data_IF_022772055458
#
_entry.id   IF_022772055458
#
_cell.length_a   1.000
_cell.length_b   1.000
_cell.length_c   1.000
_cell.angle_alpha   90.00
_cell.angle_beta   90.00
_cell.angle_gamma   90.00
#
_symmetry.space_group_name_H-M   'P 1'
#
loop_
_entity.id
_entity.type
_entity.pdbx_description
1 polymer ?
#
# COMPACT_ATOMS: atom_id res chain seq x y z
N UNK A 1 -14.00 -6.77 15.42
CA UNK A 1 -12.49 -6.84 15.85
C UNK A 1 -11.33 -7.37 15.36
N UNK A 2 -9.96 -6.81 15.25
CA UNK A 2 -9.13 -7.48 14.77
C UNK A 2 -8.57 -8.52 15.67
N UNK A 3 -8.30 -9.62 15.47
CA UNK A 3 -8.14 -11.34 16.37
C UNK A 3 -6.52 -10.97 16.44
N UNK A 4 -5.93 -10.33 16.72
CA UNK A 4 -4.41 -10.33 17.27
C UNK A 4 -4.41 -11.29 18.25
N UNK A 5 -5.01 -11.05 19.79
CA UNK A 5 -4.42 -11.83 20.57
C UNK A 5 -4.67 -13.48 20.18
N UNK A 6 -5.79 -13.50 19.53
CA UNK A 6 -5.83 -14.88 19.01
C UNK A 6 -5.20 -15.67 17.75
N UNK A 7 -4.70 -14.31 16.89
CA UNK A 7 -3.65 -15.00 16.24
C UNK A 7 -1.84 -15.44 17.11
N UNK A 8 -1.77 -14.40 17.89
CA UNK A 8 -0.94 -14.80 18.89
C UNK A 8 -0.87 -15.91 19.47
N UNK A 9 -1.96 -16.48 20.18
CA UNK A 9 -2.28 -17.38 20.82
C UNK A 9 -2.20 -18.93 19.92
N UNK A 10 -2.70 -19.30 18.29
CA UNK A 10 -2.88 -19.92 17.75
C UNK A 10 -1.25 -19.99 17.32
N UNK A 11 -0.53 -18.96 17.20
CA UNK A 11 1.15 -19.09 16.72
C UNK A 11 1.59 -19.69 18.02
N UNK A 12 1.28 -19.40 19.60
CA UNK A 12 2.24 -20.29 20.81
C UNK A 12 1.70 -21.32 20.91
N UNK A 13 0.54 -22.12 20.67
CA UNK A 13 -0.01 -23.33 20.16
C UNK A 13 0.27 -24.50 19.01
N UNK A 14 0.74 -23.68 18.13
CA UNK A 14 1.42 -24.89 17.29
C UNK A 14 2.63 -24.82 17.49
N UNK A 15 3.36 -23.94 18.00
CA UNK A 15 4.77 -24.03 18.57
C UNK A 15 5.06 -24.83 19.61
N UNK A 16 4.04 -25.16 20.72
CA UNK A 16 3.89 -26.26 22.17
C UNK A 16 4.50 -25.08 23.05
N UNK A 17 4.45 -23.78 22.83
CA UNK A 17 4.66 -22.87 23.81
C UNK A 17 3.70 -22.92 24.96
N UNK A 18 4.18 -23.25 26.01
CA UNK A 18 2.87 -22.54 27.48
C UNK A 18 2.69 -20.63 27.53
N UNK A 19 1.59 -20.37 28.13
CA UNK A 19 1.43 -18.93 28.52
C UNK A 19 2.80 -18.27 29.12
N UNK A 20 3.45 -18.92 29.88
CA UNK A 20 4.21 -19.15 30.91
C UNK A 20 5.52 -18.56 30.34
N UNK A 21 5.49 -19.27 29.34
CA UNK A 21 6.96 -18.84 28.30
C UNK A 21 7.39 -17.55 27.65
N UNK A 22 6.03 -17.16 27.65
CA UNK A 22 5.71 -15.86 26.62
C UNK A 22 5.57 -14.53 27.63
N UNK A 23 4.88 -14.87 28.49
CA UNK A 23 3.92 -13.46 29.25
C UNK A 23 5.81 -13.08 30.09
N UNK A 24 6.40 -14.15 30.64
CA UNK A 24 7.14 -13.83 31.72
C UNK A 24 8.29 -12.62 31.99
N UNK A 25 8.07 -12.04 32.37
CA UNK A 25 9.05 -10.13 32.54
C UNK A 25 8.76 -9.84 31.83
N UNK A 26 7.19 -9.80 30.81
CA UNK A 26 6.74 -9.12 30.14
C UNK A 26 5.14 -8.45 30.50
N UNK A 27 4.77 -9.03 31.07
CA UNK A 27 2.93 -8.79 31.75
C UNK A 27 2.81 -10.02 32.21
N UNK A 28 1.95 -9.65 33.04
CA UNK A 28 1.08 -10.54 33.96
C UNK A 28 0.50 -11.32 33.27
N UNK A 29 0.12 -12.52 34.04
CA UNK A 29 -0.34 -13.51 33.96
C UNK A 29 -1.96 -13.26 33.33
N UNK A 30 -2.99 -12.60 33.80
CA UNK A 30 -4.02 -11.81 33.86
C UNK A 30 -3.58 -11.78 32.62
N UNK A 31 -3.17 -10.21 32.63
CA UNK A 31 -3.20 -9.51 31.12
C UNK A 31 -2.78 -10.29 29.81
N UNK A 32 -2.03 -11.18 30.08
CA UNK A 32 -1.21 -11.92 28.88
C UNK A 32 -2.61 -13.05 28.34
N UNK A 33 -3.80 -13.57 29.48
CA UNK A 33 -5.11 -14.06 29.15
C UNK A 33 -5.78 -13.58 28.35
N UNK A 34 -5.80 -11.78 29.00
CA UNK A 34 -6.86 -10.78 28.28
C UNK A 34 -6.24 -10.76 26.95
N UNK A 35 -4.89 -10.58 26.77
CA UNK A 35 -4.59 -10.31 25.00
C UNK A 35 -4.70 -11.59 23.91
N UNK A 36 -4.68 -12.48 24.66
CA UNK A 36 -4.71 -14.00 23.87
C UNK A 36 -6.65 -14.07 23.70
N UNK A 37 -7.25 -13.64 24.71
CA UNK A 37 -8.67 -13.73 24.18
C UNK A 37 -8.96 -12.06 23.38
N UNK A 38 -8.35 -11.45 23.08
CA UNK A 38 -8.80 -10.16 22.54
C UNK A 38 -9.49 -9.45 23.10
N UNK A 39 -9.44 -9.29 24.75
CA UNK A 39 -10.00 -8.57 25.59
C UNK A 39 -8.97 -7.09 26.10
N UNK A 40 -7.84 -7.40 25.67
CA UNK A 40 -6.34 -6.75 26.04
C UNK A 40 -6.12 -5.92 24.77
N UNK A 41 -5.77 -4.83 24.50
CA UNK A 41 -4.67 -4.36 23.48
C UNK A 41 -3.20 -4.30 24.46
N UNK A 42 -1.98 -5.07 23.95
CA UNK A 42 -0.98 -4.57 24.46
C UNK A 42 -0.22 -3.44 24.37
N UNK A 43 1.03 -2.73 24.72
CA UNK A 43 1.35 -1.54 24.34
C UNK A 43 2.26 -2.12 23.39
N UNK A 44 2.67 -1.18 22.01
CA UNK A 44 3.65 -1.90 21.05
C UNK A 44 5.36 -2.36 21.88
N UNK A 45 5.26 -1.82 22.71
CA UNK A 45 7.06 -2.74 23.23
C UNK A 45 6.57 -3.89 23.95
N UNK A 46 5.77 -4.31 24.72
CA UNK A 46 4.80 -5.42 25.43
C UNK A 46 4.74 -6.20 23.63
N UNK A 47 4.17 -5.74 22.98
CA UNK A 47 3.55 -6.67 21.71
C UNK A 47 4.94 -7.15 21.26
N UNK A 48 5.93 -6.34 20.88
CA UNK A 48 7.05 -6.90 20.41
C UNK A 48 7.85 -7.80 20.63
N UNK A 49 7.87 -7.78 22.27
CA UNK A 49 8.51 -8.55 23.28
C UNK A 49 7.80 -9.98 23.02
N UNK A 50 6.65 -9.71 22.84
CA UNK A 50 5.53 -11.06 23.35
C UNK A 50 5.90 -11.77 21.45
N UNK A 51 6.24 -10.87 20.13
CA UNK A 51 6.40 -11.79 19.10
C UNK A 51 7.82 -12.37 19.00
N UNK A 52 8.44 -11.26 19.87
CA UNK A 52 10.52 -12.00 20.31
C UNK A 52 9.92 -13.34 20.52
N UNK A 53 9.59 -13.64 21.95
CA UNK A 53 9.12 -14.75 22.54
C UNK A 53 8.42 -15.84 21.66
N UNK A 54 7.80 -15.24 20.81
CA UNK A 54 7.05 -16.60 19.76
C UNK A 54 8.18 -16.76 18.13
N UNK A 55 9.34 -16.15 18.40
CA UNK A 55 10.68 -16.04 16.91
C UNK A 55 9.54 -15.86 15.71
N UNK A 56 9.03 -14.72 15.49
CA UNK A 56 8.51 -14.46 15.13
C UNK A 56 8.37 -12.79 14.75
N UNK A 57 8.99 -12.18 13.25
CA UNK A 57 9.05 -11.03 13.29
C UNK A 57 7.48 -10.51 13.11
N UNK A 58 7.47 -8.58 13.52
CA UNK A 58 6.28 -7.77 13.23
C UNK A 58 6.13 -7.75 11.73
N UNK A 59 6.74 -8.11 10.39
CA UNK A 59 6.36 -8.42 9.53
C UNK A 59 5.69 -9.95 8.92
N UNK A 60 5.97 -10.61 9.40
CA UNK A 60 5.76 -11.95 9.47
C UNK A 60 4.21 -12.17 10.13
N UNK A 61 4.29 -11.10 11.00
CA UNK A 61 2.58 -11.22 12.15
C UNK A 61 1.87 -10.56 11.32
N UNK A 62 2.23 -9.31 10.75
CA UNK A 62 1.39 -8.80 9.37
C UNK A 62 0.55 -9.58 8.20
N UNK A 63 1.58 -10.48 7.48
CA UNK A 63 0.90 -11.13 6.74
C UNK A 63 -0.01 -12.40 7.30
N UNK A 64 -0.08 -12.47 8.27
CA UNK A 64 -1.19 -13.31 9.39
C UNK A 64 -2.30 -12.77 9.40
N UNK A 65 -2.52 -11.35 8.94
CA UNK A 65 -3.75 -10.49 9.67
C UNK A 65 -4.33 -10.16 8.12
N UNK A 66 -5.84 -10.45 8.16
CA UNK A 66 -6.49 -10.19 7.43
C UNK A 66 -6.62 -9.29 6.49
N UNK A 67 -5.83 -9.15 5.15
CA UNK A 67 -5.23 -8.28 4.16
C UNK A 67 -6.36 -8.00 3.64
N UNK A 68 -7.85 -8.61 3.25
CA UNK A 68 -9.34 -7.52 3.06
C UNK A 68 -9.63 -6.82 3.82
N UNK A 69 -9.21 -6.29 4.91
CA UNK A 69 -9.77 -5.92 6.53
C UNK A 69 -8.80 -4.72 6.60
N UNK A 70 -7.32 -5.03 6.36
CA UNK A 70 -6.47 -4.33 6.67
C UNK A 70 -5.56 -3.99 4.99
N UNK A 71 -5.88 -3.55 3.92
CA UNK A 71 -4.63 -3.95 2.54
C UNK A 71 -3.78 -3.10 2.90
N UNK A 72 -2.44 -3.50 3.03
CA UNK A 72 -1.06 -2.57 2.87
C UNK A 72 -1.70 -1.72 1.38
N UNK A 73 -0.66 -0.63 1.15
CA UNK A 73 -0.33 0.08 0.18
C UNK A 73 0.50 -0.65 -1.04
N UNK A 74 1.10 -1.60 -0.95
CA UNK A 74 1.77 -2.72 -1.38
C UNK A 74 0.91 -3.77 -2.34
N UNK A 75 -0.21 -4.00 -1.36
CA UNK A 75 -0.96 -5.44 -1.84
C UNK A 75 -2.14 -4.26 -2.50
N UNK A 76 -2.57 -2.88 -2.26
CA UNK A 76 -3.29 -2.26 -3.55
C UNK A 76 -2.90 -2.09 -4.83
N UNK A 77 -1.20 -1.69 -4.77
CA UNK A 77 -0.59 -1.44 -5.55
C UNK A 77 -0.65 -2.66 -6.80
N UNK A 78 0.17 -4.03 -5.99
CA UNK A 78 -0.30 -5.25 -6.18
C UNK A 78 -1.52 -5.63 -7.42
N UNK A 79 -2.29 -5.35 -6.80
CA UNK A 79 -3.93 -5.83 -7.23
C UNK A 79 -4.12 -5.02 -8.48
N UNK A 80 -4.16 -3.37 -8.06
CA UNK A 80 -4.23 -3.12 -9.39
C UNK A 80 -3.40 -2.91 -10.92
N UNK A 81 -2.26 -3.81 -10.67
CA UNK A 81 -1.19 -3.71 -11.68
C UNK A 81 -1.41 -5.07 -12.04
N UNK A 82 -2.11 -6.04 -11.21
CA UNK A 82 -3.06 -7.02 -11.44
C UNK A 82 -4.37 -6.84 -12.65
N UNK A 83 -5.18 -6.16 -12.09
CA UNK A 83 -6.24 -5.46 -12.78
C UNK A 83 -5.65 -5.19 -14.07
N UNK A 84 -4.59 -4.17 -14.23
CA UNK A 84 -4.50 -3.49 -15.50
C UNK A 84 -3.52 -4.30 -16.08
N UNK A 85 -2.96 -5.65 -15.83
CA UNK A 85 -2.62 -6.62 -16.98
C UNK A 85 -3.79 -7.55 -17.61
N UNK A 86 -4.69 -8.25 -16.37
CA UNK A 86 -6.08 -8.76 -16.95
C UNK A 86 -6.81 -8.36 -17.73
N UNK A 87 -6.87 -6.57 -17.75
CA UNK A 87 -8.62 -6.15 -18.69
C UNK A 87 -9.73 -6.53 -18.06
N UNK A 88 -9.76 -6.67 -16.72
CA UNK A 88 -11.18 -7.39 -16.45
C UNK A 88 -11.89 -6.11 -16.04
N UNK A 89 -12.57 -5.31 -16.79
CA UNK A 89 -13.60 -3.81 -16.20
C UNK A 89 -14.62 -4.16 -15.16
N UNK A 90 -15.22 -5.44 -14.96
CA UNK A 90 -16.04 -5.36 -13.76
C UNK A 90 -15.33 -5.86 -12.28
N UNK A 91 -13.91 -6.46 -12.51
CA UNK A 91 -13.21 -6.42 -11.32
C UNK A 91 -12.61 -4.91 -11.22
N UNK A 92 -12.02 -4.07 -11.98
CA UNK A 92 -11.75 -2.45 -12.05
C UNK A 92 -12.88 -1.96 -11.14
N UNK A 93 -13.94 -2.15 -11.41
CA UNK A 93 -15.32 -1.32 -11.13
C UNK A 93 -15.59 -1.76 -9.95
N UNK A 94 -15.17 -3.25 -9.57
CA UNK A 94 -15.65 -3.51 -8.07
C UNK A 94 -14.32 -3.03 -7.17
N UNK A 95 -12.99 -2.42 -7.85
CA UNK A 95 -12.01 -2.37 -7.10
C UNK A 95 -11.92 -0.83 -6.31
N UNK A 96 -12.35 0.27 -7.71
CA UNK A 96 -12.87 1.52 -7.87
C UNK A 96 -13.73 1.93 -6.93
N UNK A 97 -14.97 0.91 -6.55
CA UNK A 97 -16.21 1.38 -5.88
C UNK A 97 -16.06 0.98 -4.29
N UNK A 98 -14.43 -0.19 -3.83
CA UNK A 98 -14.31 -0.56 -2.83
C UNK A 98 -13.67 0.17 -2.09
N UNK A 99 -12.57 1.21 -3.04
CA UNK A 99 -11.48 2.34 -2.53
C UNK A 99 -12.20 3.48 -1.74
N UNK A 100 -13.29 3.76 -2.86
CA UNK A 100 -14.22 4.76 -2.69
C UNK A 100 -15.22 4.81 -1.25
N UNK A 101 -15.35 3.65 -0.90
CA UNK A 101 -16.13 3.46 0.43
C UNK A 101 -15.41 3.03 1.09
N UNK A 102 -13.80 2.44 1.29
CA UNK A 102 -12.91 2.65 2.55
C UNK A 102 -12.90 3.52 2.16
N UNK A 103 -12.48 5.14 1.56
CA UNK A 103 -12.22 6.58 2.03
C UNK A 103 -13.58 6.45 2.42
N UNK A 104 -14.58 7.25 2.39
CA UNK A 104 -15.71 7.35 2.98
C UNK A 104 -15.83 6.82 4.26
N UNK A 105 -15.27 5.60 4.62
CA UNK A 105 -15.34 4.81 6.26
C UNK A 105 -14.30 5.39 6.84
N UNK A 106 -12.90 5.71 6.34
CA UNK A 106 -11.69 5.89 7.28
C UNK A 106 -11.24 7.27 6.99
N UNK A 107 -11.84 8.59 5.90
CA UNK A 107 -11.34 9.09 5.88
C UNK A 107 -9.57 9.12 5.31
N UNK A 108 -9.07 8.19 4.89
CA UNK A 108 -7.55 7.88 4.50
C UNK A 108 -7.53 8.22 3.27
N UNK A 109 -6.65 9.20 3.03
CA UNK A 109 -6.43 9.63 1.92
C UNK A 109 -5.65 8.68 1.00
N UNK A 110 -5.15 7.56 1.47
CA UNK A 110 -4.48 6.42 0.64
C UNK A 110 -5.89 5.96 -0.57
N UNK A 111 -6.79 5.54 0.09
CA UNK A 111 -8.00 5.12 -0.78
C UNK A 111 -8.38 6.30 -1.81
N UNK A 112 -8.46 7.24 -1.61
CA UNK A 112 -8.82 8.62 -2.47
C UNK A 112 -7.98 8.51 -3.60
N UNK A 113 -6.53 8.34 -3.40
CA UNK A 113 -5.62 7.99 -4.67
C UNK A 113 -5.41 7.32 -5.45
N UNK A 114 -5.75 5.47 -4.90
CA UNK A 114 -6.07 4.36 -4.92
C UNK A 114 -7.38 4.30 -5.96
N UNK A 115 -8.67 5.10 -5.94
CA UNK A 115 -9.82 5.29 -6.34
C UNK A 115 -9.78 6.71 -7.96
N UNK A 116 -9.03 7.16 -7.36
CA UNK A 116 -8.10 8.01 -8.31
C UNK A 116 -7.73 7.35 -9.46
N UNK A 117 -6.85 6.77 -9.32
CA UNK A 117 -5.88 6.03 -10.49
C UNK A 117 -6.40 5.23 -10.93
N UNK A 118 -7.33 4.20 -10.34
CA UNK A 118 -7.75 3.00 -10.80
C UNK A 118 -9.20 3.45 -11.72
N UNK A 119 -9.79 4.72 -11.45
CA UNK A 119 -10.44 5.14 -12.54
C UNK A 119 -9.75 5.71 -13.98
N UNK A 120 -8.31 6.42 -13.35
CA UNK A 120 -8.19 6.94 -14.66
C UNK A 120 -7.27 5.81 -15.66
N UNK A 121 -7.37 4.90 -14.65
CA UNK A 121 -6.48 3.71 -15.65
C UNK A 121 -7.56 2.98 -16.27
N UNK A 122 -8.89 2.79 -15.82
CA UNK A 122 -10.05 2.14 -16.16
C UNK A 122 -10.39 2.85 -17.74
N UNK A 123 -9.93 4.15 -17.69
CA UNK A 123 -10.78 5.38 -18.58
C UNK A 123 -9.46 5.00 -19.78
N UNK A 124 -8.32 4.83 -19.78
CA UNK A 124 -7.06 4.16 -20.54
C UNK A 124 -7.65 3.30 -21.18
N UNK A 125 -7.73 2.07 -20.60
CA UNK A 125 -8.09 0.68 -20.86
C UNK A 125 -9.24 0.44 -21.95
N UNK A 126 -10.18 1.65 -21.08
CA UNK A 126 -11.35 0.56 -21.84
C UNK A 126 -12.15 1.78 -22.70
N UNK A 127 -11.60 2.63 -23.82
CA UNK A 127 -11.61 3.88 -24.00
C UNK A 127 -13.73 3.77 -24.82
N UNK A 128 -14.29 2.72 -24.90
CA UNK A 128 -15.20 2.51 -25.36
C UNK A 128 -16.46 2.27 -24.51
N UNK A 129 -16.17 2.16 -23.42
CA UNK A 129 -16.81 2.36 -21.95
C UNK A 129 -17.30 3.91 -21.40
N UNK A 130 -16.63 4.61 -21.45
CA UNK A 130 -16.01 6.01 -21.91
C UNK A 130 -16.07 6.87 -22.61
N UNK A 131 -17.15 7.92 -22.71
CA UNK A 131 -16.58 9.13 -23.86
C UNK A 131 -15.35 9.58 -23.30
N UNK A 132 -14.00 9.46 -24.39
CA UNK A 132 -12.80 9.86 -23.77
C UNK A 132 -12.69 11.22 -24.08
N UNK A 133 -13.01 12.36 -22.57
CA UNK A 133 -12.87 13.48 -22.56
C UNK A 133 -11.00 13.60 -21.73
N UNK A 134 -10.68 13.87 -22.15
CA UNK A 134 -8.97 14.24 -22.26
C UNK A 134 -8.58 14.94 -20.84
N UNK A 135 -9.87 15.76 -20.92
CA UNK A 135 -9.76 16.56 -19.34
C UNK A 135 -10.56 15.88 -18.13
N UNK A 136 -10.89 14.51 -18.61
CA UNK A 136 -11.63 13.79 -17.09
C UNK A 136 -9.70 13.11 -16.44
N UNK A 137 -9.39 12.29 -17.62
CA UNK A 137 -8.26 12.32 -16.91
C UNK A 137 -6.92 12.32 -16.51
N UNK A 138 -7.22 13.91 -17.29
CA UNK A 138 -6.25 15.37 -16.23
C UNK A 138 -6.70 15.19 -14.74
N UNK A 139 -8.00 15.43 -15.03
CA UNK A 139 -9.26 15.82 -13.24
C UNK A 139 -8.95 14.74 -12.41
N UNK A 140 -8.89 13.27 -13.14
CA UNK A 140 -8.30 12.25 -11.93
C UNK A 140 -6.96 11.89 -11.16
N UNK A 141 -6.28 12.43 -12.09
CA UNK A 141 -4.33 12.70 -11.90
C UNK A 141 -3.76 13.81 -11.28
N UNK A 142 -4.68 15.21 -11.17
CA UNK A 142 -4.23 15.85 -10.40
C UNK A 142 -4.36 15.67 -9.17
N UNK A 143 -5.04 15.26 -8.39
CA UNK A 143 -4.94 15.44 -6.94
C UNK A 143 -3.60 14.42 -6.54
N UNK A 144 -2.98 13.54 -7.55
CA UNK A 144 -1.85 12.80 -7.32
C UNK A 144 -1.03 13.45 -7.63
N UNK A 145 -0.88 14.30 -8.41
CA UNK A 145 0.10 15.11 -9.00
C UNK A 145 0.35 16.29 -7.82
N UNK A 146 -0.86 16.92 -7.15
CA UNK A 146 -0.39 17.70 -6.08
C UNK A 146 -0.10 16.89 -4.96
N UNK A 147 -0.75 16.26 -4.57
CA UNK A 147 -0.12 15.49 -3.46
C UNK A 147 1.71 14.77 -3.26
N UNK A 148 1.92 14.58 -4.39
CA UNK A 148 3.22 14.09 -5.02
C UNK A 148 4.19 15.31 -5.04
N UNK A 149 3.55 16.37 -5.12
CA UNK A 149 4.27 17.89 -5.19
C UNK A 149 4.55 18.33 -3.45
N UNK A 150 3.57 18.39 -3.42
CA UNK A 150 3.60 18.52 -1.87
C UNK A 150 4.46 18.05 -0.84
N UNK A 151 4.48 17.01 -1.19
CA UNK A 151 5.22 15.83 0.09
C UNK A 151 6.68 16.11 -0.50
N UNK A 152 7.77 16.68 0.86
CA UNK A 152 9.06 16.35 0.80
C UNK A 152 9.81 15.34 1.01
N UNK A 153 9.33 14.61 1.25
CA UNK A 153 9.82 12.93 1.67
C UNK A 153 8.92 11.82 1.18
N UNK A 154 9.60 11.15 -0.07
CA UNK A 154 9.07 10.20 -0.47
C UNK A 154 9.32 8.80 -0.08
N UNK A 155 8.67 8.05 0.58
CA UNK A 155 8.41 6.81 1.10
C UNK A 155 8.23 5.78 -0.22
N UNK A 156 7.77 4.14 -0.21
CA UNK A 156 7.68 3.51 -0.73
C UNK A 156 6.14 3.53 -1.51
N UNK A 157 5.40 3.74 -0.69
CA UNK A 157 4.03 4.69 -0.87
C UNK A 157 3.88 5.61 -2.44
N UNK A 158 4.75 7.09 -2.15
CA UNK A 158 4.73 8.19 -2.72
C UNK A 158 5.62 7.43 -4.11
N UNK A 159 6.67 6.27 -4.19
CA UNK A 159 7.22 5.64 -5.33
C UNK A 159 6.20 4.91 -6.26
N UNK A 160 5.03 4.11 -5.27
CA UNK A 160 4.07 3.06 -6.34
C UNK A 160 3.31 4.22 -6.37
N UNK A 161 2.99 5.06 -5.82
CA UNK A 161 1.79 6.33 -6.31
C UNK A 161 2.51 6.58 -7.68
N UNK A 162 3.50 7.50 -7.19
CA UNK A 162 4.24 7.82 -8.84
C UNK A 162 3.97 6.93 -10.00
N UNK A 163 4.31 5.74 -9.65
CA UNK A 163 4.79 4.37 -10.95
C UNK A 163 3.86 4.30 -11.74
N UNK A 164 2.37 4.24 -10.64
CA UNK A 164 0.57 4.00 -11.12
C UNK A 164 0.54 4.91 -12.26
N UNK A 165 1.36 6.29 -11.60
CA UNK A 165 0.33 7.23 -11.97
C UNK A 165 1.17 7.75 -13.67
N UNK A 166 2.10 6.83 -13.98
CA UNK A 166 3.10 7.64 -14.87
C UNK A 166 2.43 7.75 -16.20
N UNK A 167 1.54 7.40 -16.56
CA UNK A 167 0.82 7.07 -17.87
C UNK A 167 -0.37 8.57 -18.03
N UNK A 168 -0.72 8.77 -16.83
CA UNK A 168 -1.79 10.09 -16.53
C UNK A 168 -0.69 11.18 -16.67
N UNK A 169 0.45 10.85 -16.74
CA UNK A 169 0.97 12.92 -16.49
C UNK A 169 1.40 12.69 -18.01
N UNK A 170 1.50 14.22 -17.89
CA UNK A 170 1.89 15.17 -19.64
C UNK A 170 3.86 14.77 -19.18
N UNK A 171 4.46 15.11 -20.25
CA UNK A 171 5.92 14.90 -20.33
C UNK A 171 6.65 16.29 -19.10
N UNK A 172 5.89 17.21 -19.21
CA UNK A 172 6.58 18.21 -18.54
C UNK A 172 6.15 17.65 -16.84
N UNK A 173 5.53 17.17 -16.94
CA UNK A 173 4.76 16.65 -14.96
C UNK A 173 5.87 15.51 -15.28
N UNK A 174 6.26 14.51 -15.96
CA UNK A 174 6.79 13.69 -15.86
C UNK A 174 8.40 13.69 -15.83
N UNK A 175 9.15 14.66 -16.28
CA UNK A 175 10.49 15.40 -16.22
C UNK A 175 10.70 16.09 -14.93
N UNK A 176 9.53 16.73 -14.25
CA UNK A 176 9.40 17.52 -12.69
C UNK A 176 9.74 16.44 -11.71
N UNK A 177 8.42 15.65 -12.03
CA UNK A 177 8.40 14.38 -10.79
C UNK A 177 9.45 13.28 -10.69
N UNK A 178 10.07 13.03 -12.72
CA UNK A 178 11.49 12.47 -12.36
C UNK A 178 12.71 13.26 -11.92
N UNK A 179 12.52 14.53 -11.64
CA UNK A 179 13.77 15.24 -11.12
C UNK A 179 13.21 14.65 -9.74
N UNK A 180 12.79 15.15 -9.38
CA UNK A 180 11.89 14.93 -7.90
C UNK A 180 12.22 13.13 -6.68
N UNK A 181 12.26 12.72 -8.16
CA UNK A 181 12.03 10.99 -7.43
C UNK A 181 13.51 10.84 -6.45
N UNK A 182 14.76 11.08 -6.72
CA UNK A 182 15.81 10.91 -6.37
C UNK A 182 16.10 12.15 -5.11
N UNK A 183 15.36 13.29 -5.41
CA UNK A 183 15.88 14.06 -4.03
C UNK A 183 15.00 13.34 -3.60
N UNK A 184 13.50 13.42 -3.45
CA UNK A 184 12.87 13.12 -2.17
C UNK A 184 12.73 11.93 -1.21
N UNK A 185 13.54 10.42 -2.13
CA UNK A 185 13.62 9.76 -1.64
C UNK A 185 15.16 9.00 -1.42
N UNK A 186 16.16 9.79 -1.10
CA UNK A 186 17.82 9.57 -1.05
C UNK A 186 17.97 8.99 0.41
N UNK A 187 16.78 9.47 1.53
CA UNK A 187 17.26 8.77 2.29
C UNK A 187 16.97 7.19 3.14
N UNK A 188 16.29 6.67 1.79
CA UNK A 188 15.95 5.56 1.60
C UNK A 188 17.07 4.56 0.35
N UNK A 189 17.51 4.74 -0.52
CA UNK A 189 18.50 4.45 -1.68
C UNK A 189 19.24 3.11 -0.74
N UNK A 190 19.23 3.06 0.10
CA UNK A 190 19.79 1.52 0.54
C UNK A 190 19.11 0.68 0.48
N UNK A 191 17.65 0.44 0.51
CA UNK A 191 16.81 -0.25 0.93
C UNK A 191 16.77 -1.14 -1.34
N UNK A 192 16.77 -2.26 -1.00
CA UNK A 192 16.62 -3.09 -2.21
C UNK A 192 15.37 -2.71 -2.72
N UNK A 193 14.07 -2.41 -1.80
CA UNK A 193 12.52 -2.23 -1.98
C UNK A 193 12.42 -1.03 -2.88
N UNK A 194 13.18 -0.10 -2.50
CA UNK A 194 13.21 1.36 -2.93
C UNK A 194 14.05 1.57 -4.26
N UNK A 195 15.07 0.95 -4.84
CA UNK A 195 15.98 0.78 -5.34
C UNK A 195 15.45 0.22 -6.58
N UNK A 196 14.57 -0.76 -6.60
CA UNK A 196 14.09 -1.54 -7.32
C UNK A 196 12.93 -0.94 -8.23
N UNK A 197 11.90 -0.43 -7.30
CA UNK A 197 11.12 0.54 -8.04
C UNK A 197 11.15 2.08 -8.65
N UNK A 198 12.26 2.86 -7.98
CA UNK A 198 12.74 3.72 -8.88
C UNK A 198 13.51 3.18 -10.26
N UNK A 199 13.94 2.23 -10.44
CA UNK A 199 14.60 1.47 -11.61
C UNK A 199 13.68 1.50 -12.78
N UNK A 200 12.30 1.26 -12.19
CA UNK A 200 11.29 0.88 -12.78
C UNK A 200 10.66 2.16 -13.03
N UNK A 201 10.59 2.67 -11.87
CA UNK A 201 9.71 4.39 -12.61
C UNK A 201 10.58 4.93 -13.86
N UNK A 202 11.98 4.90 -13.23
CA UNK A 202 13.28 5.97 -14.33
C UNK A 202 12.98 5.22 -16.00
N UNK A 203 12.56 3.34 -16.10
CA UNK A 203 12.17 3.02 -17.32
C UNK A 203 11.29 2.83 -17.71
N UNK A 204 9.68 3.15 -17.53
CA UNK A 204 9.01 3.67 -17.49
C UNK A 204 8.87 5.27 -18.26
N UNK A 205 9.67 6.31 -17.26
CA UNK A 205 9.58 7.41 -18.00
C UNK A 205 10.55 7.43 -19.39
N UNK A 206 11.65 6.74 -19.43
CA UNK A 206 12.24 6.79 -20.42
C UNK A 206 11.87 5.87 -21.65
N UNK A 207 10.93 5.15 -21.83
CA UNK A 207 9.91 4.72 -22.67
C UNK A 207 8.76 5.52 -23.34
N UNK A 208 8.22 6.04 -22.11
CA UNK A 208 7.07 7.24 -23.07
C UNK A 208 7.68 8.28 -23.34
N UNK A 209 9.03 8.59 -22.91
CA UNK A 209 9.50 9.90 -24.00
C UNK A 209 10.22 9.19 -25.17
N UNK A 210 10.69 8.37 -25.36
CA UNK A 210 10.92 8.03 -26.89
C UNK A 210 9.55 7.63 -27.84
N UNK A 211 8.44 7.04 -26.93
CA UNK A 211 7.54 6.90 -28.06
C UNK A 211 6.75 8.24 -27.97
N UNK A 212 6.72 9.69 -27.96
CA UNK A 212 6.50 10.77 -27.75
C UNK A 212 7.08 11.38 -28.94
N UNK A 213 8.31 10.95 -29.04
CA UNK A 213 9.68 11.67 -30.61
C UNK A 213 9.23 10.88 -31.48
N UNK A 214 8.42 9.63 -31.98
CA UNK A 214 8.29 8.85 -33.01
C UNK A 214 6.85 9.03 -33.19
#
# INVERSE_FOLDING_TARGET
MINYGTIIRTIREEKGLSQKCIYEGIVSRQAYYLIESNLSIPSLDNFLKILERLAISFNDFLYLLDSEQFPSDKELYDKLILLKTKQDSQSFQTFIRQMERSFLDTSNEKYRHFSCIAKATFLHLFPSEYDRNKNELEHLIEPIKNYLLEIETWYLYELRLFHLSIFGFSLKNLELLGNLLTARSFNYCNFLEFTRIQKNIRQDIYQRIQHSMT
#
